data_IF_240886417552
#
_entry.id   IF_240886417552
#
_cell.length_a   1.000
_cell.length_b   1.000
_cell.length_c   1.000
_cell.angle_alpha   90.00
_cell.angle_beta   90.00
_cell.angle_gamma   90.00
#
_symmetry.space_group_name_H-M   'P 1'
#
loop_
_entity.id
_entity.type
_entity.pdbx_description
1 polymer ?
#
# COMPACT_ATOMS: atom_id res chain seq x y z
N UNK A 1 22.20 17.56 -10.27
CA UNK A 1 22.05 16.78 -9.34
C UNK A 1 20.77 16.19 -9.83
N UNK A 2 20.75 14.95 -10.05
CA UNK A 2 19.50 14.13 -10.60
C UNK A 2 18.20 14.38 -9.49
N UNK A 3 17.13 14.82 -9.33
CA UNK A 3 16.00 14.69 -8.59
C UNK A 3 15.16 13.72 -8.85
N UNK A 4 14.96 12.98 -8.38
CA UNK A 4 13.78 11.51 -7.78
C UNK A 4 12.54 11.46 -7.64
N UNK A 5 11.72 10.95 -7.71
CA UNK A 5 10.34 10.74 -7.06
C UNK A 5 10.79 9.56 -6.63
N UNK A 6 10.16 9.11 -5.26
CA UNK A 6 10.04 7.78 -4.65
C UNK A 6 8.96 7.38 -5.01
N UNK A 7 8.49 5.78 -5.45
CA UNK A 7 7.14 5.32 -5.58
C UNK A 7 7.36 4.39 -4.71
N UNK A 8 5.73 4.19 -4.13
CA UNK A 8 5.78 2.64 -2.78
C UNK A 8 4.51 2.15 -3.37
N UNK A 9 4.46 1.02 -3.98
CA UNK A 9 3.37 0.13 -4.57
C UNK A 9 3.81 -1.47 -4.77
N UNK A 10 3.05 -2.18 -4.19
CA UNK A 10 2.92 -3.66 -4.26
C UNK A 10 3.28 -3.87 -5.29
N UNK A 11 3.32 -5.53 -5.40
CA UNK A 11 3.59 -5.98 -6.99
C UNK A 11 2.37 -6.22 -7.68
N UNK A 12 2.74 -5.40 -8.69
CA UNK A 12 1.24 -5.73 -9.82
C UNK A 12 1.19 -6.63 -10.78
N UNK A 13 2.20 -7.80 -10.37
CA UNK A 13 2.14 -8.95 -11.56
C UNK A 13 1.66 -10.23 -9.81
N UNK A 14 1.91 -9.51 -8.81
CA UNK A 14 1.16 -10.41 -7.69
C UNK A 14 0.50 -10.23 -6.44
N UNK A 15 -1.14 -9.45 -6.87
CA UNK A 15 -1.84 -9.10 -5.88
C UNK A 15 -2.03 -9.72 -4.58
N UNK A 16 -1.62 -10.75 -4.49
CA UNK A 16 -1.31 -10.95 -3.14
C UNK A 16 -0.04 -10.77 -2.00
N UNK A 17 0.79 -10.16 -3.06
CA UNK A 17 1.90 -9.91 -2.17
C UNK A 17 1.77 -8.82 -1.56
N UNK A 18 1.96 -9.08 0.26
CA UNK A 18 2.27 -7.75 0.68
C UNK A 18 3.44 -7.06 0.90
N UNK A 19 4.43 -7.41 -0.29
CA UNK A 19 6.33 -6.66 -0.51
C UNK A 19 5.84 -5.70 -0.96
N UNK A 20 5.77 -4.72 -0.24
CA UNK A 20 6.29 -3.10 -0.68
C UNK A 20 7.27 -3.22 -1.77
N UNK A 21 7.16 -2.45 -2.70
CA UNK A 21 8.56 -2.10 -3.76
C UNK A 21 8.65 -0.58 -3.57
N UNK A 22 10.19 -0.20 -4.25
CA UNK A 22 10.17 1.23 -3.97
C UNK A 22 11.18 1.54 -5.71
N UNK A 23 10.35 2.32 -6.16
CA UNK A 23 10.52 2.72 -7.97
C UNK A 23 11.02 4.14 -7.63
N UNK A 24 12.58 4.16 -8.31
CA UNK A 24 12.47 5.59 -7.97
C UNK A 24 12.49 6.16 -9.69
N UNK A 25 12.18 7.04 -10.10
CA UNK A 25 11.54 7.94 -11.35
C UNK A 25 12.05 8.86 -11.62
N UNK A 26 12.65 9.48 -12.13
CA UNK A 26 13.50 10.63 -12.98
C UNK A 26 12.30 12.05 -12.62
N UNK A 27 12.58 12.95 -11.99
CA UNK A 27 11.69 14.05 -12.32
C UNK A 27 12.00 14.99 -13.62
N UNK A 28 10.83 15.17 -14.11
CA UNK A 28 10.41 15.98 -15.17
C UNK A 28 10.85 17.28 -15.79
N UNK A 29 11.35 17.94 -14.35
CA UNK A 29 11.71 19.43 -14.43
C UNK A 29 13.05 19.85 -14.86
N UNK A 30 13.68 18.57 -15.03
CA UNK A 30 15.05 18.05 -15.84
C UNK A 30 15.43 18.44 -16.72
N UNK A 31 14.36 18.32 -17.61
CA UNK A 31 13.99 18.40 -18.83
C UNK A 31 13.17 18.89 -19.30
N UNK A 32 12.31 19.46 -18.92
CA UNK A 32 11.33 21.03 -19.59
C UNK A 32 11.20 21.90 -18.23
N UNK A 33 11.25 23.03 -19.09
CA UNK A 33 10.95 23.66 -17.89
C UNK A 33 9.66 24.10 -17.12
N UNK A 34 8.65 23.76 -18.19
CA UNK A 34 6.95 23.40 -17.46
C UNK A 34 6.26 22.06 -17.50
N UNK A 35 6.31 21.42 -16.42
CA UNK A 35 5.47 20.14 -16.00
C UNK A 35 4.71 19.76 -17.59
N UNK A 36 4.49 19.02 -18.67
CA UNK A 36 3.58 18.73 -19.41
C UNK A 36 2.37 18.13 -19.14
N UNK A 37 1.10 18.84 -19.60
CA UNK A 37 -0.27 19.12 -19.39
C UNK A 37 -0.89 17.88 -20.27
N UNK A 38 -0.66 16.72 -19.56
CA UNK A 38 -1.71 15.90 -20.88
C UNK A 38 -3.62 15.89 -20.59
N UNK A 39 -4.33 15.62 -21.75
CA UNK A 39 -5.22 16.24 -21.47
C UNK A 39 -6.26 15.01 -21.45
N UNK A 40 -7.46 15.08 -21.04
CA UNK A 40 -8.21 14.38 -20.72
C UNK A 40 -8.87 13.43 -21.45
N UNK A 41 -8.79 13.12 -22.80
CA UNK A 41 -8.82 12.30 -23.98
C UNK A 41 -7.88 11.31 -23.90
N UNK A 42 -6.62 11.88 -23.80
CA UNK A 42 -5.80 10.60 -23.70
C UNK A 42 -5.40 9.22 -22.48
N UNK A 43 -6.96 10.27 -21.96
CA UNK A 43 -7.12 8.99 -19.83
C UNK A 43 -8.87 8.43 -20.50
N UNK A 44 -9.04 9.28 -21.38
CA UNK A 44 -10.84 8.82 -21.98
C UNK A 44 -9.87 7.21 -22.66
N UNK A 45 -9.30 7.64 -23.93
CA UNK A 45 -8.73 6.97 -24.82
C UNK A 45 -7.85 5.29 -24.06
N UNK A 46 -7.45 5.55 -22.56
CA UNK A 46 -6.61 4.77 -22.01
C UNK A 46 -7.40 4.25 -21.32
N UNK A 47 -8.52 4.88 -20.60
CA UNK A 47 -9.91 4.13 -20.34
C UNK A 47 -10.79 2.99 -20.28
N UNK A 48 -10.86 3.17 -22.35
CA UNK A 48 -11.38 2.64 -23.46
C UNK A 48 -10.55 1.23 -23.25
N UNK A 49 -9.05 1.59 -23.44
CA UNK A 49 -8.28 0.60 -23.81
C UNK A 49 -8.49 -0.69 -22.24
N UNK A 50 -8.35 -0.02 -21.04
CA UNK A 50 -8.74 -1.30 -20.37
C UNK A 50 -9.71 -1.74 -19.77
N UNK A 51 -10.86 -1.32 -20.56
CA UNK A 51 -12.17 -2.04 -20.67
C UNK A 51 -12.22 -3.05 -21.62
N UNK A 52 -11.55 -3.08 -22.94
CA UNK A 52 -11.44 -3.62 -24.13
C UNK A 52 -10.55 -4.79 -24.19
N UNK A 53 -9.38 -4.61 -23.66
CA UNK A 53 -8.17 -5.60 -23.71
C UNK A 53 -7.70 -5.79 -22.82
N UNK A 54 -7.56 -7.52 -22.60
CA UNK A 54 -6.73 -8.02 -21.46
C UNK A 54 -5.44 -7.67 -20.54
N UNK A 55 -4.65 -7.23 -21.65
CA UNK A 55 -3.18 -6.77 -21.57
C UNK A 55 -3.47 -4.82 -20.68
N UNK A 56 -4.42 -5.03 -20.95
CA UNK A 56 -4.64 -3.24 -20.45
C UNK A 56 -5.52 -3.40 -18.76
N UNK A 57 -4.69 -2.48 -17.87
CA UNK A 57 -5.24 -2.97 -16.41
C UNK A 57 -5.58 -1.48 -15.94
N UNK A 58 -6.16 -1.75 -14.88
CA UNK A 58 -6.29 -0.80 -14.07
C UNK A 58 -5.97 -1.80 -12.39
N UNK A 59 -4.92 -1.07 -11.86
CA UNK A 59 -4.47 -1.82 -10.11
C UNK A 59 -4.51 -0.62 -9.70
N UNK A 60 -5.04 -0.99 -7.96
CA UNK A 60 -4.80 -0.16 -6.55
C UNK A 60 -3.96 -0.87 -6.35
N UNK A 61 -2.33 -0.27 -6.48
CA UNK A 61 -1.42 -0.18 -5.43
C UNK A 61 -0.27 0.55 -5.36
N UNK A 62 -0.76 1.54 -5.04
CA UNK A 62 -0.12 2.78 -5.23
C UNK A 62 -0.16 2.90 -3.30
N UNK A 63 0.65 3.57 -2.90
CA UNK A 63 0.88 3.39 -1.48
C UNK A 63 1.45 4.75 -0.33
N UNK A 64 2.55 4.95 -0.92
CA UNK A 64 3.39 6.47 -0.98
C UNK A 64 3.76 6.84 -2.68
N UNK A 65 3.98 8.71 -2.23
CA UNK A 65 4.29 8.84 -3.35
C UNK A 65 5.62 10.04 -2.61
N UNK A 66 6.54 10.20 -2.38
CA UNK A 66 7.59 11.04 -2.18
C UNK A 66 7.84 11.85 -3.69
N UNK A 67 8.25 13.09 -3.54
CA UNK A 67 9.07 14.02 -4.00
C UNK A 67 10.85 14.41 -3.83
N UNK A 68 11.08 14.94 -4.68
CA UNK A 68 12.71 14.79 -4.72
C UNK A 68 12.89 15.60 -3.74
N UNK A 69 12.36 16.53 -2.82
CA UNK A 69 12.43 17.57 -2.32
C UNK A 69 12.30 16.77 -0.47
N UNK A 70 11.69 15.59 -0.53
CA UNK A 70 11.64 14.22 0.54
C UNK A 70 9.65 15.10 1.04
N UNK A 71 9.04 15.90 0.36
CA UNK A 71 7.92 15.97 0.37
C UNK A 71 6.68 14.66 0.28
N UNK A 72 5.82 14.44 1.62
CA UNK A 72 4.97 13.44 1.02
C UNK A 72 3.62 14.21 0.21
N UNK A 73 3.46 13.38 -0.68
CA UNK A 73 2.07 13.55 -0.85
C UNK A 73 0.88 12.34 -0.83
N UNK A 74 -0.57 13.01 -0.70
CA UNK A 74 -1.74 12.25 -1.26
C UNK A 74 -1.30 11.66 -2.34
N UNK A 75 -1.94 10.35 -1.83
CA UNK A 75 -1.56 9.09 -3.30
C UNK A 75 -2.94 9.36 -4.16
N UNK A 76 -4.06 9.52 -3.76
CA UNK A 76 -5.27 9.52 -4.30
C UNK A 76 -5.30 10.32 -5.90
N UNK A 77 -4.83 11.39 -5.75
CA UNK A 77 -4.89 12.04 -7.07
C UNK A 77 -3.51 11.52 -8.16
N UNK A 78 -3.00 10.56 -7.89
CA UNK A 78 -1.91 10.15 -8.28
C UNK A 78 -2.23 8.59 -9.57
N UNK A 79 -1.40 8.71 -10.26
CA UNK A 79 -1.17 7.59 -11.01
C UNK A 79 0.34 7.30 -11.88
N UNK A 80 0.46 6.05 -11.55
CA UNK A 80 1.62 5.33 -12.76
C UNK A 80 1.31 4.80 -13.33
N UNK A 81 1.34 4.94 -14.70
CA UNK A 81 1.33 4.42 -16.03
C UNK A 81 2.88 3.21 -15.70
N UNK A 82 3.04 2.02 -15.88
CA UNK A 82 3.54 0.96 -16.06
C UNK A 82 3.28 0.16 -17.12
N UNK A 83 4.00 0.04 -18.21
CA UNK A 83 3.83 -0.41 -19.61
C UNK A 83 5.13 -0.86 -19.89
N UNK A 84 5.22 -2.08 -21.00
CA UNK A 84 5.52 -2.65 -21.56
C UNK A 84 5.85 -2.67 -23.60
N UNK A 85 6.28 -2.43 -24.03
CA UNK A 85 5.83 -2.43 -25.73
C UNK A 85 6.37 -4.12 -26.41
N UNK A 86 5.72 -4.09 -27.34
CA UNK A 86 5.80 -5.38 -28.20
C UNK A 86 7.37 -5.67 -28.30
N UNK A 87 8.48 -4.46 -28.38
CA UNK A 87 9.71 -4.30 -28.44
C UNK A 87 10.65 -4.46 -27.42
N UNK A 88 9.93 -4.97 -26.21
CA UNK A 88 10.24 -5.05 -24.65
C UNK A 88 11.07 -3.47 -24.19
N UNK A 89 10.68 -2.32 -24.74
CA UNK A 89 10.91 -1.01 -23.96
C UNK A 89 9.71 -0.96 -22.49
N UNK A 90 10.33 -0.47 -21.61
CA UNK A 90 9.35 0.05 -20.74
C UNK A 90 9.06 1.63 -21.00
N UNK A 91 8.09 1.50 -20.09
CA UNK A 91 7.85 2.55 -19.80
C UNK A 91 7.12 2.83 -18.90
N UNK A 92 7.29 4.16 -17.49
CA UNK A 92 6.85 4.21 -16.42
C UNK A 92 6.86 5.85 -16.19
N UNK A 93 5.47 6.28 -16.27
CA UNK A 93 5.06 7.24 -16.45
C UNK A 93 4.39 8.11 -15.03
N UNK A 94 4.67 9.05 -14.34
CA UNK A 94 4.06 9.45 -13.00
C UNK A 94 3.23 10.80 -13.32
N UNK A 95 1.90 10.53 -13.17
CA UNK A 95 0.51 12.02 -13.51
C UNK A 95 0.12 12.31 -12.38
N UNK A 96 0.27 13.33 -11.92
CA UNK A 96 -0.40 14.36 -11.04
C UNK A 96 -1.64 14.67 -11.63
N UNK A 97 -3.16 14.23 -11.50
CA UNK A 97 -4.49 14.38 -11.41
C UNK A 97 -4.35 15.77 -11.35
N UNK A 98 -4.67 16.98 -12.28
CA UNK A 98 -5.56 18.23 -11.65
C UNK A 98 -6.47 18.46 -12.36
N UNK A 99 -7.46 19.38 -11.79
CA UNK A 99 -9.21 19.62 -12.33
C UNK A 99 -8.64 20.92 -12.82
N UNK A 100 -8.88 21.34 -14.66
CA UNK A 100 -8.90 22.49 -14.72
C UNK A 100 -9.75 22.69 -15.64
N UNK A 101 -10.44 23.93 -15.16
CA UNK A 101 -11.78 23.89 -16.81
C UNK A 101 -12.76 23.03 -16.55
N UNK A 102 -13.02 22.44 -15.89
CA UNK A 102 -13.97 20.92 -15.51
C UNK A 102 -13.90 19.68 -16.32
N UNK A 103 -12.88 20.02 -17.01
CA UNK A 103 -12.08 18.58 -17.05
C UNK A 103 -10.90 18.19 -15.98
N UNK A 104 -10.72 16.88 -16.22
CA UNK A 104 -10.18 16.08 -15.55
C UNK A 104 -8.40 15.97 -16.30
N UNK A 105 -7.36 16.71 -16.21
CA UNK A 105 -6.36 16.50 -16.64
C UNK A 105 -5.19 16.03 -15.87
N UNK A 106 -4.21 15.13 -16.93
CA UNK A 106 -3.09 14.86 -16.19
C UNK A 106 -1.91 15.45 -16.13
N UNK A 107 -0.96 16.12 -14.98
CA UNK A 107 0.26 16.43 -15.11
C UNK A 107 1.76 15.71 -14.98
N UNK A 108 1.87 15.44 -16.03
CA UNK A 108 3.35 14.25 -16.20
C UNK A 108 4.38 14.89 -14.92
N UNK A 109 4.55 14.09 -14.14
CA UNK A 109 5.96 14.63 -13.45
C UNK A 109 7.23 14.11 -12.79
N UNK A 110 7.12 12.46 -13.20
CA UNK A 110 7.95 12.15 -13.30
C UNK A 110 8.12 11.01 -14.27
N UNK A 111 9.33 10.14 -14.83
CA UNK A 111 9.70 9.08 -15.72
C UNK A 111 10.85 8.21 -15.36
N UNK A 112 10.96 6.88 -15.94
CA UNK A 112 11.62 5.98 -15.96
C UNK A 112 11.04 5.13 -17.43
N UNK A 113 12.05 4.07 -17.74
CA UNK A 113 13.91 4.68 -17.59
C UNK A 113 14.49 5.65 -17.75
N UNK A 114 15.69 5.83 -17.43
CA UNK A 114 16.33 6.72 -17.83
C UNK A 114 16.99 7.51 -19.35
N UNK A 115 16.94 6.21 -20.32
CA UNK A 115 16.73 6.36 -21.64
C UNK A 115 15.60 7.18 -22.30
N UNK A 116 14.24 7.17 -21.32
CA UNK A 116 13.37 7.55 -21.79
C UNK A 116 13.56 9.41 -21.46
N UNK A 117 14.03 9.29 -20.34
CA UNK A 117 14.85 11.08 -19.86
C UNK A 117 15.50 11.61 -21.11
N UNK A 118 16.26 10.62 -20.99
CA UNK A 118 17.32 11.16 -22.66
C UNK A 118 16.62 11.51 -23.84
N UNK A 119 15.81 10.42 -24.83
CA UNK A 119 14.73 10.73 -25.89
C UNK A 119 13.91 11.49 -25.36
N UNK A 120 13.54 12.34 -24.02
CA UNK A 120 12.57 13.22 -24.09
C UNK A 120 13.46 14.99 -23.91
N UNK A 121 14.49 15.02 -23.50
CA UNK A 121 15.95 15.52 -23.43
C UNK A 121 15.67 16.13 -24.83
N UNK A 122 16.03 15.20 -25.61
CA UNK A 122 16.56 15.50 -27.26
C UNK A 122 15.40 15.88 -27.87
N UNK A 123 14.02 15.40 -27.73
CA UNK A 123 12.75 15.55 -28.69
C UNK A 123 12.03 16.26 -27.87
N UNK A 124 11.51 16.63 -26.53
CA UNK A 124 10.81 17.52 -25.69
C UNK A 124 9.71 17.08 -26.24
N UNK A 125 8.37 17.45 -26.13
CA UNK A 125 7.03 17.50 -26.85
C UNK A 125 6.53 16.66 -27.89
N UNK A 126 7.24 16.57 -28.56
CA UNK A 126 6.97 15.50 -30.07
C UNK A 126 7.54 13.89 -28.84
N UNK A 127 8.20 13.80 -28.59
CA UNK A 127 8.47 12.56 -27.75
C UNK A 127 7.66 12.25 -26.80
N UNK A 128 6.75 13.11 -26.06
CA UNK A 128 6.20 12.92 -24.69
C UNK A 128 4.80 12.60 -25.85
N UNK A 129 4.54 13.17 -26.99
CA UNK A 129 3.44 12.38 -27.77
C UNK A 129 3.41 11.28 -28.46
N UNK A 130 4.70 11.27 -29.05
CA UNK A 130 4.82 9.96 -29.37
C UNK A 130 4.73 8.72 -28.73
N UNK A 131 5.50 8.93 -27.46
CA UNK A 131 5.16 7.75 -26.75
C UNK A 131 3.87 7.62 -25.58
N UNK A 132 3.06 9.15 -25.79
CA UNK A 132 1.44 8.83 -25.04
C UNK A 132 0.56 8.25 -26.26
N UNK A 133 0.64 8.26 -27.68
CA UNK A 133 0.35 7.85 -28.78
C UNK A 133 0.08 5.72 -28.82
N UNK A 134 1.80 5.65 -28.26
CA UNK A 134 2.11 4.22 -28.48
C UNK A 134 1.55 4.20 -27.45
N UNK A 135 1.18 4.30 -26.42
CA UNK A 135 0.42 3.71 -24.97
C UNK A 135 -0.79 3.56 -25.06
N UNK A 136 -1.40 4.71 -26.08
CA UNK A 136 -3.15 4.21 -26.53
C UNK A 136 -3.28 3.18 -27.72
N UNK A 137 -1.92 2.81 -28.34
CA UNK A 137 -2.06 1.81 -29.52
C UNK A 137 -1.87 0.21 -29.29
N UNK A 138 -3.19 -0.04 -28.60
CA UNK A 138 -3.14 -1.73 -27.81
C UNK A 138 -2.55 -2.57 -28.82
N UNK A 139 -2.28 -2.80 -30.59
CA UNK A 139 -1.37 -3.86 -31.27
C UNK A 139 0.35 -3.43 -30.76
N UNK A 140 0.58 -2.68 -30.21
CA UNK A 140 1.80 -2.20 -30.05
C UNK A 140 2.47 -2.46 -28.58
N UNK A 141 1.29 -2.85 -27.37
CA UNK A 141 1.48 -2.95 -26.17
C UNK A 141 1.54 -4.28 -25.71
N UNK A 142 2.65 -4.86 -25.33
CA UNK A 142 2.52 -5.92 -24.36
C UNK A 142 1.93 -6.10 -23.09
N UNK A 143 2.18 -4.71 -22.34
CA UNK A 143 1.12 -4.85 -20.94
C UNK A 143 1.52 -3.23 -20.90
N UNK A 144 -0.25 -2.72 -20.35
CA UNK A 144 -0.07 -1.21 -19.52
C UNK A 144 -1.04 -1.89 -18.53
N UNK A 145 -0.50 -0.67 -17.25
CA UNK A 145 -1.00 -1.26 -15.81
C UNK A 145 -1.16 0.57 -15.31
N UNK A 146 -2.46 0.77 -15.36
CA UNK A 146 -2.75 1.66 -14.71
C UNK A 146 -2.99 1.86 -13.16
N UNK A 147 -1.54 2.50 -12.32
CA UNK A 147 -1.59 1.94 -10.89
C UNK A 147 -2.03 3.39 -9.94
N UNK A 148 -3.13 2.82 -9.27
CA UNK A 148 -3.61 4.12 -8.52
C UNK A 148 -3.49 3.75 -7.02
N UNK A 149 -4.16 4.41 -6.10
CA UNK A 149 -4.16 4.67 -4.28
C UNK A 149 -4.54 3.48 -4.84
N UNK A 150 -4.10 2.60 -3.46
CA UNK A 150 -4.63 1.28 -2.84
C UNK A 150 -4.56 2.01 -0.79
N UNK A 151 -6.44 2.83 -0.86
CA UNK A 151 -6.37 2.93 0.49
C UNK A 151 -6.28 4.20 0.71
N UNK A 152 -5.54 4.47 2.36
CA UNK A 152 -4.49 5.35 2.43
C UNK A 152 -3.36 5.58 2.29
N UNK A 153 -2.55 6.47 2.31
CA UNK A 153 -0.88 6.18 2.46
C UNK A 153 -0.57 5.82 3.59
N UNK A 154 0.40 5.24 3.39
CA UNK A 154 1.49 4.89 4.88
C UNK A 154 2.20 5.95 5.76
N UNK A 155 2.34 7.11 5.18
CA UNK A 155 2.38 8.06 5.57
C UNK A 155 0.74 8.53 6.58
N UNK A 156 -0.05 8.67 5.71
CA UNK A 156 -1.52 8.92 6.82
C UNK A 156 -2.14 7.28 7.44
N UNK A 157 -1.64 6.04 7.30
CA UNK A 157 -1.54 5.18 7.84
C UNK A 157 -0.75 5.21 9.32
N UNK A 158 0.54 5.94 9.10
CA UNK A 158 1.31 6.03 10.39
C UNK A 158 0.92 7.00 11.10
N UNK A 159 0.19 8.55 10.77
CA UNK A 159 -0.37 9.51 11.57
C UNK A 159 -1.78 8.83 12.17
N UNK A 160 -2.38 8.00 11.79
CA UNK A 160 -3.93 7.70 11.96
C UNK A 160 -3.13 6.44 13.48
N UNK A 161 -1.86 5.43 13.48
CA UNK A 161 -1.47 5.15 14.23
C UNK A 161 -0.77 6.04 15.45
N UNK A 162 -0.45 7.55 15.38
CA UNK A 162 -0.49 8.13 16.48
C UNK A 162 -1.23 7.93 18.21
N UNK A 163 -1.08 6.82 18.02
CA UNK A 163 -1.50 6.24 19.54
C UNK A 163 -2.24 7.33 20.41
N UNK A 164 -3.45 7.80 20.54
CA UNK A 164 -3.58 9.54 21.44
C UNK A 164 -3.06 9.37 22.91
N UNK A 165 -2.67 10.46 22.84
CA UNK A 165 -1.45 9.80 24.39
C UNK A 165 -2.59 9.22 25.47
N UNK A 166 -3.60 9.74 25.37
CA UNK A 166 -4.38 8.88 26.26
C UNK A 166 -4.75 7.12 26.40
N UNK A 167 -4.64 6.84 25.08
CA UNK A 167 -4.64 5.44 24.45
C UNK A 167 -2.92 4.77 24.43
N UNK A 168 -1.67 5.97 24.74
CA UNK A 168 -0.65 5.66 25.48
C UNK A 168 -0.59 5.19 27.09
N UNK A 169 -1.15 6.10 27.32
CA UNK A 169 -1.26 5.92 29.14
C UNK A 169 -2.16 4.45 29.10
N UNK A 170 -3.38 4.26 28.76
CA UNK A 170 -3.99 2.98 28.77
C UNK A 170 -3.30 2.25 28.61
N UNK A 171 -2.22 1.68 27.40
CA UNK A 171 -1.57 1.13 26.87
C UNK A 171 -0.34 0.95 28.33
N UNK A 172 0.81 1.63 28.38
CA UNK A 172 1.62 1.98 29.98
C UNK A 172 0.79 1.58 31.56
N UNK A 173 -0.68 1.68 31.79
CA UNK A 173 -1.31 1.46 33.00
C UNK A 173 -1.50 -0.11 32.81
N UNK A 174 -2.21 -0.67 31.52
CA UNK A 174 -2.34 -1.97 31.30
C UNK A 174 -0.78 -2.59 31.59
N UNK A 175 -0.01 -2.56 30.99
CA UNK A 175 1.77 -2.98 30.82
C UNK A 175 1.99 -2.84 32.61
N UNK A 176 1.68 -1.54 33.29
CA UNK A 176 2.16 -1.46 34.51
C UNK A 176 1.60 -2.33 35.39
N UNK A 177 0.03 -3.16 35.26
CA UNK A 177 -1.14 -3.53 36.02
C UNK A 177 -0.46 -4.87 35.78
N UNK A 178 -0.04 -5.20 34.72
CA UNK A 178 0.30 -6.57 34.46
C UNK A 178 1.89 -6.77 34.91
N UNK A 179 2.70 -6.15 35.47
CA UNK A 179 3.82 -6.29 35.85
C UNK A 179 3.80 -6.15 37.80
N UNK A 180 2.50 -5.88 37.86
CA UNK A 180 2.36 -5.36 39.64
C UNK A 180 1.68 -6.77 39.86
N UNK A 181 2.14 -8.14 41.18
CA UNK A 181 1.21 -8.90 41.74
C UNK A 181 0.03 -8.56 41.90
N UNK A 182 -1.22 -9.05 42.50
CA UNK A 182 -1.68 -8.73 43.44
C UNK A 182 -2.00 -8.78 44.58
N UNK A 183 -2.83 -8.19 45.50
CA UNK A 183 -2.42 -8.75 46.96
C UNK A 183 -1.92 -9.89 47.37
N UNK A 184 -2.43 -10.73 46.70
CA UNK A 184 -2.21 -12.27 46.87
C UNK A 184 -0.65 -12.75 46.01
N UNK A 185 -0.23 -11.84 45.23
CA UNK A 185 1.24 -12.37 44.99
C UNK A 185 0.97 -12.94 43.35
N UNK A 186 -0.11 -13.24 42.63
CA UNK A 186 -0.02 -13.28 41.77
C UNK A 186 -0.47 -12.83 40.76
N UNK A 187 0.27 -13.23 38.90
CA UNK A 187 0.33 -11.92 38.16
C UNK A 187 -1.22 -11.87 37.16
N UNK A 188 -2.01 -12.88 36.87
CA UNK A 188 -3.28 -13.33 36.60
C UNK A 188 -4.23 -13.97 37.48
N UNK A 189 -5.45 -13.54 37.38
CA UNK A 189 -6.24 -14.47 37.85
C UNK A 189 -6.53 -16.05 36.85
N UNK A 190 -6.00 -16.91 37.51
CA UNK A 190 -6.26 -18.29 36.85
C UNK A 190 -7.86 -18.40 37.22
N UNK A 191 -8.14 -18.21 35.55
CA UNK A 191 -9.91 -18.54 35.25
C UNK A 191 -9.78 -20.67 35.63
N UNK A 192 -8.76 -21.02 35.78
CA UNK A 192 -9.18 -22.81 36.87
C UNK A 192 -10.08 -22.34 37.41
N UNK A 193 -11.12 -22.99 36.73
CA UNK A 193 -12.00 -23.39 37.48
C UNK A 193 -12.33 -24.48 38.81
N UNK A 194 -12.78 -23.82 39.76
CA UNK A 194 -12.56 -24.62 41.16
C UNK A 194 -13.61 -25.45 41.43
N UNK A 195 -13.38 -26.76 41.94
CA UNK A 195 -13.86 -28.00 42.10
C UNK A 195 -14.94 -27.53 42.78
N UNK A 196 -16.48 -28.19 42.76
CA UNK A 196 -17.74 -27.25 43.29
C UNK A 196 -17.95 -28.10 44.62
N UNK A 197 -16.94 -29.20 44.95
CA UNK A 197 -17.37 -29.79 46.39
C UNK A 197 -15.79 -29.55 46.84
N UNK A 198 -15.18 -29.51 46.79
CA UNK A 198 -13.80 -29.21 47.72
C UNK A 198 -13.11 -27.86 46.97
N UNK A 199 -13.41 -27.18 46.01
CA UNK A 199 -12.83 -25.78 46.24
C UNK A 199 -11.59 -25.89 45.64
N UNK A 200 -11.08 -27.12 45.60
CA UNK A 200 -9.86 -26.74 45.04
C UNK A 200 -9.64 -26.51 43.73
N UNK A 201 -8.42 -25.83 43.30
CA UNK A 201 -7.56 -25.17 41.67
C UNK A 201 -7.90 -26.69 40.75
N UNK A 202 -8.43 -26.76 39.63
CA UNK A 202 -8.34 -27.95 38.73
C UNK A 202 -7.37 -27.85 38.29
N UNK A 203 -6.55 -28.32 38.33
CA UNK A 203 -5.37 -28.56 37.22
C UNK A 203 -5.12 -29.44 36.63
N UNK A 204 -5.29 -29.22 35.25
CA UNK A 204 -4.37 -30.09 34.23
C UNK A 204 -4.74 -29.21 32.87
N UNK A 205 -3.96 -28.51 32.18
CA UNK A 205 -4.84 -27.68 30.75
C UNK A 205 -3.58 -27.63 29.97
N UNK A 206 -3.08 -29.45 29.04
CA UNK A 206 -3.02 -28.88 27.87
C UNK A 206 -4.07 -29.14 26.75
N UNK A 207 -4.63 -28.25 26.58
CA UNK A 207 -5.96 -28.51 25.63
C UNK A 207 -7.05 -27.63 25.80
N UNK A 208 -7.04 -26.61 27.23
CA UNK A 208 -8.54 -25.78 27.13
C UNK A 208 -8.80 -24.94 26.32
N UNK A 209 -8.61 -25.34 25.35
CA UNK A 209 -8.86 -24.26 23.80
C UNK A 209 -9.96 -24.73 23.17
N UNK A 210 -10.30 -26.17 22.82
CA UNK A 210 -10.88 -26.80 22.05
C UNK A 210 -12.01 -27.75 23.12
N UNK A 211 -12.72 -27.69 22.98
CA UNK A 211 -14.07 -28.73 23.56
C UNK A 211 -13.68 -30.21 23.55
N UNK A 212 -13.61 -30.90 24.20
CA UNK A 212 -13.40 -32.41 24.84
C UNK A 212 -12.45 -32.79 25.57
N UNK A 213 -12.11 -31.95 27.06
CA UNK A 213 -11.17 -32.60 27.91
C UNK A 213 -11.88 -32.52 29.22
N UNK A 214 -11.99 -34.13 29.47
CA UNK A 214 -12.71 -34.28 31.03
C UNK A 214 -11.76 -33.72 32.20
N UNK A 215 -12.51 -32.87 32.82
CA UNK A 215 -11.74 -31.94 34.19
C UNK A 215 -11.86 -32.91 35.06
N UNK A 216 -10.95 -33.48 35.89
CA UNK A 216 -10.99 -34.31 36.74
C UNK A 216 -10.35 -33.56 37.92
N UNK A 217 -10.68 -33.34 39.45
CA UNK A 217 -10.27 -33.03 40.58
C UNK A 217 -9.17 -33.81 41.52
N UNK A 218 -8.00 -33.30 41.34
CA UNK A 218 -6.76 -33.99 41.91
C UNK A 218 -7.08 -34.65 43.49
N UNK A 219 -8.09 -33.71 44.45
CA UNK A 219 -8.30 -33.85 45.50
C UNK A 219 -9.62 -34.36 45.83
N UNK A 220 -10.60 -34.64 45.11
CA UNK A 220 -11.34 -35.38 45.58
C UNK A 220 -11.94 -36.13 44.53
N UNK A 221 -11.37 -36.16 43.19
CA UNK A 221 -11.67 -36.96 41.92
C UNK A 221 -12.40 -37.08 41.32
N UNK A 222 -13.35 -35.47 41.70
CA UNK A 222 -14.79 -35.12 40.92
C UNK A 222 -14.79 -34.87 39.13
N UNK A 223 -15.52 -35.47 38.52
CA UNK A 223 -15.33 -35.50 36.62
C UNK A 223 -16.51 -34.59 36.46
N UNK A 224 -16.50 -33.19 35.59
CA UNK A 224 -17.33 -32.90 34.58
C UNK A 224 -17.25 -33.38 33.34
N UNK A 225 -18.02 -33.94 33.06
CA UNK A 225 -18.22 -34.35 31.80
C UNK A 225 -18.12 -33.51 30.62
#
# INVERSE_FOLDING_TARGET
>A
MTNFFEIYTYDPDNPRSEVLSKVRLLAINELFEKYPVIEAEFFDDLTRNIRKYGHYSFLKTLKRVVGPNQEDYKIQNWHLIWAMDTRNRFYQLLFQRARRNNKIQGIMVALAPPELGKLYNKHQYDAVLKTLTLLNTHKNIKFLKLLGAKGKSLAEEQQIFQINQNDLQKIKLANYLKNTPNIDGQWFPTFAPKCPICGATLQDMKGYRVGFGKLICPQCGFQKI
#
